data_IF_454027257363
#
_entry.id   IF_454027257363
#
_cell.length_a   1.000
_cell.length_b   1.000
_cell.length_c   1.000
_cell.angle_alpha   90.00
_cell.angle_beta   90.00
_cell.angle_gamma   90.00
#
_symmetry.space_group_name_H-M   'P 1'
#
loop_
_entity.id
_entity.type
_entity.pdbx_description
1 polymer ?
#
# COMPACT_ATOMS: atom_id res chain seq x y z
N UNK A 1 -2.80 -7.11 6.79
CA UNK A 1 -2.78 -5.19 5.96
C UNK A 1 -2.93 -5.24 4.58
N UNK A 2 -2.59 -6.06 3.62
CA UNK A 2 -2.61 -5.50 1.94
C UNK A 2 -4.52 -5.22 1.40
N UNK A 3 -5.29 -6.28 2.08
CA UNK A 3 -6.45 -6.20 2.11
C UNK A 3 -7.20 -4.91 2.28
N UNK A 4 -6.86 -4.44 3.46
CA UNK A 4 -7.20 -3.18 3.59
C UNK A 4 -6.62 -1.64 2.73
N UNK A 5 -5.45 -1.87 2.62
CA UNK A 5 -4.87 -1.22 0.90
C UNK A 5 -5.48 -1.07 -0.07
N UNK A 6 -5.86 -2.43 -0.57
CA UNK A 6 -6.62 -2.78 -1.63
C UNK A 6 -8.18 -2.03 -1.57
N UNK A 7 -8.83 -2.20 0.07
CA UNK A 7 -10.47 -1.21 0.06
C UNK A 7 -10.56 -0.24 0.08
N UNK A 8 -9.08 0.68 0.56
CA UNK A 8 -9.28 1.59 0.88
C UNK A 8 -8.17 3.18 0.87
N UNK A 9 -7.22 2.30 -0.26
CA UNK A 9 -5.92 3.15 -0.31
C UNK A 9 -5.34 2.97 -1.55
N UNK A 10 -5.79 2.51 -2.60
CA UNK A 10 -5.18 2.14 -3.47
C UNK A 10 -4.91 4.05 -4.51
N UNK A 11 -3.64 4.12 -5.23
CA UNK A 11 -4.02 4.97 -6.08
C UNK A 11 -4.78 5.42 -7.00
N UNK A 12 -5.35 6.70 -7.07
CA UNK A 12 -5.97 6.69 -8.40
C UNK A 12 -5.61 6.70 -9.86
N UNK A 13 -5.96 6.19 -10.84
CA UNK A 13 -5.68 5.36 -11.60
C UNK A 13 -4.19 6.26 -12.78
N UNK A 14 -4.24 7.61 -12.53
CA UNK A 14 -3.32 8.44 -13.42
C UNK A 14 -1.67 8.30 -12.62
N UNK A 15 -1.99 8.09 -11.31
CA UNK A 15 -0.59 8.06 -10.35
C UNK A 15 -0.42 6.70 -10.30
N UNK A 16 -0.80 5.38 -10.38
CA UNK A 16 -0.70 4.33 -10.59
C UNK A 16 0.94 3.44 -11.24
N UNK A 17 1.97 3.49 -10.50
CA UNK A 17 3.48 3.09 -11.11
C UNK A 17 3.46 2.04 -11.62
N UNK A 18 3.82 1.70 -12.78
CA UNK A 18 4.42 0.92 -13.51
C UNK A 18 4.89 -0.63 -12.91
N UNK A 19 4.94 -1.69 -13.22
CA UNK A 19 5.37 -2.79 -12.51
C UNK A 19 6.73 -2.22 -13.49
N UNK A 20 8.05 -2.19 -12.63
CA UNK A 20 9.33 -2.36 -13.30
C UNK A 20 10.11 -4.05 -12.81
N UNK A 21 9.65 -4.20 -11.46
CA UNK A 21 10.15 -5.08 -11.01
C UNK A 21 10.11 -6.71 -11.68
N UNK A 22 11.05 -7.61 -11.21
CA UNK A 22 10.29 -9.41 -12.07
C UNK A 22 9.55 -9.82 -10.89
N UNK A 23 9.52 -9.53 -9.88
CA UNK A 23 8.96 -10.46 -8.80
C UNK A 23 8.21 -9.15 -8.07
N UNK A 24 6.62 -9.17 -8.16
CA UNK A 24 5.56 -8.58 -7.35
C UNK A 24 4.46 -9.40 -7.29
N UNK A 25 3.65 -8.73 -5.79
CA UNK A 25 2.44 -9.53 -5.46
C UNK A 25 1.39 -8.70 -4.95
N UNK A 26 0.96 -8.95 -6.27
CA UNK A 26 -0.64 -7.93 -7.07
C UNK A 26 -1.76 -8.10 -5.95
N UNK A 27 -1.77 -7.55 -4.93
CA UNK A 27 -2.57 -7.74 -3.97
C UNK A 27 -3.85 -7.21 -4.42
N UNK A 28 -3.90 -6.00 -4.77
CA UNK A 28 -4.99 -5.41 -5.81
C UNK A 28 -5.88 -6.38 -6.24
N UNK A 29 -5.49 -7.23 -7.32
CA UNK A 29 -5.92 -8.03 -7.99
C UNK A 29 -6.37 -9.66 -7.41
N UNK A 30 -5.22 -10.03 -6.45
CA UNK A 30 -5.81 -11.51 -5.96
C UNK A 30 -6.49 -11.18 -4.58
N UNK A 31 -6.27 -10.43 -3.98
CA UNK A 31 -7.21 -10.19 -2.52
C UNK A 31 -8.95 -9.85 -2.62
N UNK A 32 -9.53 -10.87 -2.67
CA UNK A 32 -11.05 -10.49 -2.87
C UNK A 32 -11.50 -10.33 -1.64
N UNK A 33 -11.32 -10.91 -0.32
CA UNK A 33 -12.07 -11.22 0.67
C UNK A 33 -12.02 -9.78 1.76
N UNK A 34 -13.06 -9.30 2.05
CA UNK A 34 -13.36 -8.21 3.67
C UNK A 34 -12.19 -8.39 4.54
N UNK A 35 -11.49 -7.48 4.34
CA UNK A 35 -10.25 -7.41 5.67
C UNK A 35 -10.97 -7.36 7.14
N UNK A 36 -10.40 -8.22 7.90
CA UNK A 36 -10.53 -7.60 9.90
C UNK A 36 -10.02 -6.29 9.93
N UNK A 37 -10.61 -5.71 10.25
CA UNK A 37 -10.26 -4.11 10.23
C UNK A 37 -9.05 -4.22 11.81
N UNK A 38 -9.12 -4.85 12.50
CA UNK A 38 -8.38 -4.57 13.42
C UNK A 38 -6.89 -5.74 13.26
N UNK A 39 -7.21 -7.18 12.49
CA UNK A 39 -6.00 -7.05 12.38
C UNK A 39 -5.03 -7.05 11.65
N UNK A 40 -5.88 -5.67 10.46
CA UNK A 40 -5.12 -5.05 9.41
C UNK A 40 -4.48 -3.99 10.28
N UNK A 41 -4.95 -3.38 10.83
CA UNK A 41 -4.31 -2.41 12.20
C UNK A 41 -3.31 -2.30 12.72
N UNK A 42 -2.91 -3.69 13.23
CA UNK A 42 -2.06 -4.39 14.18
C UNK A 42 -0.97 -4.78 13.76
N UNK A 43 -0.92 -5.24 11.82
CA UNK A 43 0.14 -5.59 11.30
C UNK A 43 -0.05 -4.64 10.20
N UNK A 44 -0.13 -2.79 10.47
CA UNK A 44 0.27 -1.98 9.48
C UNK A 44 1.86 -1.53 9.68
N UNK A 45 2.81 -1.08 8.88
CA UNK A 45 4.03 -0.42 9.60
C UNK A 45 3.36 0.38 10.05
N UNK A 46 4.07 1.06 11.21
CA UNK A 46 3.40 2.82 11.55
C UNK A 46 3.78 3.81 11.14
N UNK A 47 4.77 3.59 10.04
CA UNK A 47 4.64 4.92 9.14
C UNK A 47 3.85 4.96 8.14
N UNK A 48 3.99 3.70 7.45
CA UNK A 48 2.69 3.87 6.44
C UNK A 48 1.30 4.33 6.82
N UNK A 49 0.98 3.57 8.18
CA UNK A 49 -0.59 4.16 8.50
C UNK A 49 -0.84 5.51 8.53
N UNK A 50 0.76 6.30 9.12
CA UNK A 50 0.80 8.19 9.06
C UNK A 50 0.73 8.70 8.14
N UNK A 51 1.49 8.38 6.86
CA UNK A 51 1.10 8.75 5.29
C UNK A 51 -0.26 8.32 5.17
N UNK A 52 -0.97 7.32 5.57
CA UNK A 52 -2.53 7.03 4.91
C UNK A 52 -3.35 7.79 5.99
N UNK A 53 -3.85 8.45 7.02
CA UNK A 53 -3.83 9.15 8.13
C UNK A 53 -4.21 10.28 7.05
N UNK A 54 -2.74 11.08 6.63
CA UNK A 54 -2.75 12.21 5.61
C UNK A 54 -2.93 11.97 4.22
N UNK A 55 -4.16 10.99 4.58
CA UNK A 55 -4.34 10.61 2.60
C UNK A 55 -3.97 10.28 1.81
N UNK A 56 -2.28 9.65 2.10
CA UNK A 56 -1.79 9.10 1.51
C UNK A 56 -2.24 7.84 0.65
N UNK A 57 -1.76 6.86 -0.57
CA UNK A 57 -2.20 6.40 -1.09
C UNK A 57 -1.49 5.63 -1.86
N UNK A 58 -1.13 4.39 -1.93
CA UNK A 58 -0.49 3.07 -2.20
C UNK A 58 -0.48 2.52 -3.93
N UNK A 59 0.38 2.07 -4.16
CA UNK A 59 0.28 0.91 -5.81
C UNK A 59 -0.95 0.04 -5.33
N UNK A 60 -1.13 -0.87 -6.67
CA UNK A 60 -1.98 -1.86 -6.91
C UNK A 60 -0.87 -3.63 -6.59
N UNK A 61 0.50 -2.83 -6.09
CA UNK A 61 1.12 -4.20 -5.55
C UNK A 61 2.08 -3.60 -5.06
N UNK A 62 2.96 -5.05 -4.52
CA UNK A 62 4.15 -4.73 -3.65
C UNK A 62 5.25 -5.44 -4.54
N UNK A 63 6.28 -5.04 -4.29
CA UNK A 63 7.56 -5.58 -4.78
C UNK A 63 8.14 -6.21 -3.81
N UNK A 64 8.73 -7.90 -4.14
CA UNK A 64 9.06 -8.49 -3.56
C UNK A 64 10.77 -8.43 -3.46
N UNK A 65 11.01 -8.22 -2.41
CA UNK A 65 12.86 -8.09 -2.25
C UNK A 65 13.43 -9.61 -1.37
N UNK A 66 13.92 -10.23 -2.26
CA UNK A 66 14.73 -11.73 -1.57
C UNK A 66 16.07 -10.80 -1.42
N UNK A 67 16.51 -10.22 -1.18
CA UNK A 67 18.00 -9.64 -0.55
C UNK A 67 17.73 -9.39 0.60
N UNK A 68 16.69 -8.61 0.45
CA UNK A 68 16.44 -8.05 2.40
C UNK A 68 15.15 -8.56 2.50
N UNK A 69 14.53 -9.95 2.02
CA UNK A 69 13.81 -10.54 2.54
C UNK A 69 12.03 -9.61 3.28
N UNK A 70 11.80 -8.56 2.48
CA UNK A 70 10.77 -7.64 2.47
C UNK A 70 10.23 -7.38 1.32
N UNK A 71 8.77 -7.12 1.93
CA UNK A 71 7.73 -6.65 0.88
C UNK A 71 7.52 -4.79 0.92
N UNK A 72 7.71 -3.94 -0.53
CA UNK A 72 7.92 -2.68 -0.67
C UNK A 72 6.36 -2.46 -1.11
N UNK A 73 5.65 -1.60 -1.00
CA UNK A 73 5.08 -0.69 -1.13
C UNK A 73 5.11 0.48 -1.90
N UNK A 74 4.84 0.71 -2.79
CA UNK A 74 5.16 2.38 -3.44
C UNK A 74 4.17 2.87 -2.48
N UNK A 75 4.44 4.24 -2.08
CA UNK A 75 2.99 5.17 -1.24
C UNK A 75 3.46 6.73 -1.66
N UNK A 76 2.52 7.13 -1.98
CA UNK A 76 2.31 8.72 -2.40
C UNK A 76 1.46 9.57 -1.45
N UNK A 77 1.67 10.16 -1.51
CA UNK A 77 1.12 11.60 -0.50
C UNK A 77 1.53 12.78 -0.96
N UNK A 78 0.39 13.97 -1.21
CA UNK A 78 0.53 15.43 -1.41
C UNK A 78 1.09 15.81 -0.30
N UNK A 79 1.99 17.00 -0.64
CA UNK A 79 2.60 17.57 -0.11
C UNK A 79 1.44 18.68 0.89
N UNK A 80 0.31 19.40 0.05
CA UNK A 80 -0.50 20.14 0.61
C UNK A 80 -1.39 18.92 1.76
N UNK A 81 -1.19 17.89 1.82
CA UNK A 81 -2.31 17.52 2.80
C UNK A 81 -1.10 16.69 4.19
N UNK A 82 0.26 17.43 4.31
CA UNK A 82 0.82 17.45 5.18
C UNK A 82 0.83 18.41 6.19
N UNK A 83 0.14 18.36 7.54
CA UNK A 83 0.02 19.52 8.39
C UNK A 83 0.93 20.06 8.89
N UNK A 84 1.09 21.24 9.18
CA UNK A 84 2.11 21.89 9.52
C UNK A 84 2.45 21.30 11.29
#
# INVERSE_FOLDING_TARGET
AFTILRQRHLAPRRWLPRVKAPQVFRFARLLRRTPDAKLAQLRMPPLLRTYLLMGGWVSDHAVVDSHMNTLHVFTGLEIAAIPE
#
